data_IF_091228603658
#
_entry.id   IF_091228603658
#
_cell.length_a   1.000
_cell.length_b   1.000
_cell.length_c   1.000
_cell.angle_alpha   90.00
_cell.angle_beta   90.00
_cell.angle_gamma   90.00
#
_symmetry.space_group_name_H-M   'P 1'
#
loop_
_entity.id
_entity.type
_entity.pdbx_description
1 polymer ?
#
# COMPACT_ATOMS: atom_id res chain seq x y z
N UNK A 1 -36.40 2.98 -11.86
CA UNK A 1 -35.88 1.56 -11.74
C UNK A 1 -34.97 0.69 -12.43
N UNK A 2 -33.43 0.00 -11.46
CA UNK A 2 -33.28 -0.80 -12.30
C UNK A 2 -33.91 -2.50 -12.92
N UNK A 3 -35.07 -2.44 -13.05
CA UNK A 3 -35.84 -3.58 -13.47
C UNK A 3 -36.50 -3.14 -14.71
N UNK A 4 -36.30 -3.71 -15.78
CA UNK A 4 -36.53 -3.34 -17.09
C UNK A 4 -35.68 -4.63 -18.38
N UNK A 5 -36.13 -4.71 -19.39
CA UNK A 5 -35.75 -5.59 -20.30
C UNK A 5 -34.27 -4.93 -21.07
N UNK A 6 -33.34 -5.66 -21.19
CA UNK A 6 -32.10 -5.21 -22.19
C UNK A 6 -32.29 -6.12 -23.85
N UNK A 7 -32.81 -5.26 -24.65
CA UNK A 7 -32.85 -5.76 -25.89
C UNK A 7 -31.41 -5.83 -26.48
N UNK A 8 -31.02 -6.98 -27.24
CA UNK A 8 -29.93 -7.65 -27.73
C UNK A 8 -30.45 -6.99 -29.18
N UNK A 9 -29.01 -7.31 -30.22
CA UNK A 9 -28.98 -6.60 -31.32
C UNK A 9 -30.37 -7.53 -32.33
N UNK A 10 -30.26 -8.50 -32.25
CA UNK A 10 -31.23 -9.56 -33.07
C UNK A 10 -32.60 -9.25 -31.93
N UNK A 11 -32.89 -8.55 -31.61
CA UNK A 11 -34.18 -8.14 -30.79
C UNK A 11 -35.06 -8.91 -29.37
N UNK A 12 -33.94 -9.84 -29.14
CA UNK A 12 -34.45 -10.71 -28.01
C UNK A 12 -34.49 -10.19 -26.41
N UNK A 13 -35.52 -9.68 -25.53
CA UNK A 13 -35.18 -8.97 -24.42
C UNK A 13 -34.75 -10.12 -23.51
N UNK A 14 -33.58 -9.42 -22.70
CA UNK A 14 -33.24 -10.44 -21.50
C UNK A 14 -33.70 -9.52 -20.09
N UNK A 15 -33.68 -10.03 -19.10
CA UNK A 15 -34.55 -9.55 -18.14
C UNK A 15 -33.26 -9.50 -16.78
N UNK A 16 -33.03 -8.95 -16.01
CA UNK A 16 -32.60 -9.62 -14.76
C UNK A 16 -33.01 -10.58 -14.25
N UNK A 17 -31.93 -11.08 -13.61
CA UNK A 17 -31.83 -12.83 -13.34
C UNK A 17 -32.74 -13.87 -14.47
N UNK A 18 -33.28 -13.24 -15.87
CA UNK A 18 -33.98 -14.19 -16.56
C UNK A 18 -35.45 -14.42 -16.69
N UNK A 19 -35.87 -13.85 -15.82
CA UNK A 19 -37.30 -14.35 -15.28
C UNK A 19 -38.09 -12.64 -15.53
N UNK A 20 -39.04 -12.23 -16.19
CA UNK A 20 -39.69 -10.86 -15.59
C UNK A 20 -40.31 -10.64 -14.55
N UNK A 21 -40.79 -11.64 -14.21
CA UNK A 21 -41.38 -11.61 -13.05
C UNK A 21 -40.67 -11.57 -11.77
N UNK A 22 -39.86 -12.33 -12.02
CA UNK A 22 -38.44 -12.62 -10.80
C UNK A 22 -37.85 -10.74 -10.63
N UNK A 23 -38.49 -10.42 -9.10
CA UNK A 23 -38.28 -8.76 -8.95
C UNK A 23 -37.26 -9.04 -8.27
N UNK A 24 -36.20 -9.80 -7.58
CA UNK A 24 -34.83 -10.34 -6.41
C UNK A 24 -33.96 -9.71 -7.69
N UNK A 25 -34.02 -9.87 -8.65
CA UNK A 25 -33.01 -8.82 -9.34
C UNK A 25 -32.50 -7.77 -10.00
N UNK A 26 -31.80 -6.86 -9.93
CA UNK A 26 -32.05 -5.40 -10.56
C UNK A 26 -30.66 -5.67 -11.88
N UNK A 27 -30.25 -4.87 -13.03
CA UNK A 27 -29.59 -4.62 -13.63
C UNK A 27 -28.05 -3.43 -12.40
N UNK A 28 -27.10 -3.02 -13.36
CA UNK A 28 -26.12 -2.31 -12.07
C UNK A 28 -26.45 -1.15 -12.78
N UNK A 29 -26.73 -0.75 -14.04
CA UNK A 29 -26.80 0.80 -14.51
C UNK A 29 -28.61 0.36 -15.53
N UNK A 30 -28.87 2.01 -15.37
CA UNK A 30 -30.14 2.05 -16.21
C UNK A 30 -29.93 2.19 -17.43
N UNK A 31 -30.87 2.10 -18.16
CA UNK A 31 -31.53 2.02 -18.98
C UNK A 31 -30.52 2.82 -19.78
N UNK A 32 -30.60 4.06 -19.65
CA UNK A 32 -29.85 5.02 -20.59
C UNK A 32 -28.35 4.41 -20.20
N UNK A 33 -27.45 4.64 -19.51
CA UNK A 33 -26.69 3.68 -19.90
C UNK A 33 -25.88 2.78 -20.07
N UNK A 34 -27.19 1.71 -20.43
CA UNK A 34 -26.56 0.66 -21.45
C UNK A 34 -27.29 0.68 -22.77
N UNK A 35 -27.55 1.18 -22.97
CA UNK A 35 -27.63 2.15 -24.22
C UNK A 35 -26.35 3.01 -24.98
N UNK A 36 -26.09 3.27 -23.51
CA UNK A 36 -24.66 4.07 -24.13
C UNK A 36 -23.39 2.61 -24.03
N UNK A 37 -23.63 1.98 -23.10
CA UNK A 37 -22.62 0.64 -22.84
C UNK A 37 -22.81 -0.64 -24.39
N UNK A 38 -23.77 -0.64 -24.81
CA UNK A 38 -23.95 -1.26 -25.80
C UNK A 38 -22.79 -0.14 -27.25
N UNK A 39 -23.33 0.69 -27.76
CA UNK A 39 -22.68 1.82 -28.34
C UNK A 39 -21.10 1.52 -28.23
N UNK A 40 -20.83 1.86 -27.11
CA UNK A 40 -19.00 1.96 -26.84
C UNK A 40 -18.64 0.35 -26.23
N UNK A 41 -18.85 -0.78 -26.77
CA UNK A 41 -18.39 -1.84 -26.22
C UNK A 41 -17.94 -2.28 -24.99
N UNK A 42 -18.72 -1.71 -23.97
CA UNK A 42 -19.20 -2.47 -22.80
C UNK A 42 -20.33 -2.99 -22.24
N UNK A 43 -20.99 -3.72 -23.43
CA UNK A 43 -21.64 -4.52 -22.74
C UNK A 43 -21.94 -5.78 -24.09
N UNK A 44 -21.69 -6.96 -23.63
CA UNK A 44 -21.78 -8.07 -24.47
C UNK A 44 -22.46 -9.09 -24.39
N UNK A 45 -23.18 -9.64 -25.28
CA UNK A 45 -24.42 -10.52 -25.42
C UNK A 45 -23.83 -12.35 -25.69
N UNK A 46 -24.01 -12.66 -24.51
CA UNK A 46 -23.77 -14.33 -25.15
C UNK A 46 -24.49 -15.22 -24.99
N UNK A 47 -24.94 -16.31 -26.01
CA UNK A 47 -25.64 -17.12 -26.15
C UNK A 47 -25.07 -18.43 -25.31
N UNK A 48 -25.88 -19.08 -24.92
CA UNK A 48 -24.85 -20.14 -23.90
C UNK A 48 -25.53 -21.28 -24.71
N UNK A 49 -25.22 -22.52 -24.79
CA UNK A 49 -25.53 -24.07 -25.27
C UNK A 49 -26.87 -24.27 -25.56
N UNK A 50 -27.40 -23.76 -24.71
CA UNK A 50 -29.20 -23.99 -24.29
C UNK A 50 -29.90 -23.09 -25.17
N UNK A 51 -29.09 -22.44 -26.18
CA UNK A 51 -29.94 -21.28 -26.23
C UNK A 51 -30.08 -19.50 -25.73
N UNK A 52 -30.00 -20.25 -24.29
CA UNK A 52 -30.24 -18.83 -23.20
C UNK A 52 -29.04 -17.24 -23.88
N UNK A 53 -29.97 -16.20 -23.61
CA UNK A 53 -28.87 -15.16 -24.11
C UNK A 53 -28.46 -14.33 -22.67
N UNK A 54 -27.26 -13.96 -22.19
CA UNK A 54 -26.67 -13.49 -21.40
C UNK A 54 -26.22 -12.06 -21.51
N UNK A 55 -26.37 -11.15 -20.52
CA UNK A 55 -25.54 -9.86 -20.49
C UNK A 55 -24.47 -9.60 -19.68
N UNK A 56 -23.29 -9.59 -20.30
CA UNK A 56 -22.18 -9.18 -19.67
C UNK A 56 -21.75 -7.88 -19.46
N UNK A 57 -21.50 -7.27 -18.69
CA UNK A 57 -20.56 -6.15 -18.82
C UNK A 57 -19.16 -6.08 -18.11
N UNK A 58 -18.11 -5.65 -19.23
CA UNK A 58 -16.81 -5.48 -19.92
C UNK A 58 -16.14 -4.65 -18.90
N UNK A 59 -15.31 -4.80 -18.23
CA UNK A 59 -14.16 -3.93 -17.46
C UNK A 59 -13.31 -4.14 -18.10
N UNK A 60 -12.82 -2.70 -18.70
CA UNK A 60 -11.02 -2.60 -19.51
C UNK A 60 -10.24 -2.38 -18.28
N UNK A 61 -9.10 -2.99 -18.94
CA UNK A 61 -7.60 -2.09 -17.71
C UNK A 61 -7.59 -0.97 -17.80
N UNK A 62 -7.71 -0.35 -18.54
CA UNK A 62 -7.01 1.14 -18.53
C UNK A 62 -8.36 1.81 -18.62
N UNK A 63 -9.72 2.07 -19.01
CA UNK A 63 -10.57 2.89 -18.38
C UNK A 63 -11.47 2.10 -18.03
N UNK A 64 -12.35 3.76 -17.20
CA UNK A 64 -13.25 3.45 -16.43
C UNK A 64 -14.84 3.39 -16.97
N UNK A 65 -15.97 3.12 -16.28
CA UNK A 65 -17.01 2.86 -17.56
C UNK A 65 -17.80 4.13 -18.04
N UNK A 66 -16.79 5.12 -18.27
CA UNK A 66 -16.56 6.19 -18.99
C UNK A 66 -16.01 6.91 -19.52
N UNK A 67 -15.34 5.41 -20.18
CA UNK A 67 -14.24 6.20 -21.31
C UNK A 67 -12.88 6.90 -20.58
N UNK A 68 -12.88 6.89 -19.34
CA UNK A 68 -11.43 7.91 -19.02
C UNK A 68 -10.64 7.37 -18.75
N UNK A 69 -9.09 7.54 -18.80
CA UNK A 69 -8.14 6.86 -18.56
C UNK A 69 -8.31 6.44 -17.38
N UNK A 70 -7.66 5.24 -16.74
CA UNK A 70 -7.60 5.05 -15.52
C UNK A 70 -6.33 4.24 -14.99
N UNK A 71 -5.74 4.25 -13.87
CA UNK A 71 -4.93 2.78 -13.54
C UNK A 71 -5.51 2.24 -12.14
N UNK A 72 -6.07 0.83 -12.71
CA UNK A 72 -6.71 -0.55 -11.80
C UNK A 72 -5.28 -0.55 -11.20
N UNK A 73 -5.59 -0.74 -9.21
CA UNK A 73 -4.99 -1.25 -8.88
C UNK A 73 -5.65 -1.77 -8.20
N UNK A 74 -5.39 -2.91 -7.64
CA UNK A 74 -6.11 -3.91 -6.58
C UNK A 74 -5.97 -3.21 -4.80
N UNK A 75 -7.19 -3.50 -4.44
CA UNK A 75 -7.41 -2.93 -2.99
C UNK A 75 -6.32 -3.49 -2.00
N UNK A 76 -5.47 -2.88 -1.11
CA UNK A 76 -4.68 -3.62 -0.18
C UNK A 76 -6.11 -4.89 0.60
N UNK A 77 -4.92 -5.73 0.61
CA UNK A 77 -5.96 -7.29 1.72
C UNK A 77 -5.87 -6.61 3.46
N UNK A 78 -6.90 -6.95 3.66
CA UNK A 78 -6.66 -6.76 5.13
C UNK A 78 -5.61 -7.89 5.98
N UNK A 79 -5.26 -8.78 5.27
CA UNK A 79 -4.37 -9.88 5.63
C UNK A 79 -2.68 -9.60 4.70
N UNK A 80 -1.82 -8.61 5.96
CA UNK A 80 -0.68 -8.98 5.11
C UNK A 80 0.21 -9.89 5.31
N UNK A 81 1.26 -10.49 4.09
CA UNK A 81 1.92 -11.50 3.72
C UNK A 81 3.09 -11.00 3.60
N UNK A 82 3.82 -12.17 3.52
CA UNK A 82 5.33 -11.85 3.27
C UNK A 82 6.15 -10.91 4.25
N UNK A 83 6.01 -10.32 5.03
CA UNK A 83 6.31 -9.59 6.06
C UNK A 83 6.95 -9.94 7.61
N UNK A 84 7.60 -11.51 7.61
CA UNK A 84 7.97 -11.98 8.81
C UNK A 84 8.73 -10.92 9.76
N UNK A 85 8.50 -11.26 11.04
CA UNK A 85 9.45 -10.31 12.10
C UNK A 85 10.80 -10.72 12.18
N UNK A 86 10.81 -11.90 11.79
CA UNK A 86 12.18 -11.94 11.49
C UNK A 86 13.42 -11.27 10.73
N UNK A 87 12.54 -10.66 9.88
CA UNK A 87 13.16 -9.90 8.59
C UNK A 87 14.11 -8.82 9.65
N UNK A 88 12.94 -7.48 10.14
CA UNK A 88 13.37 -7.03 10.80
C UNK A 88 14.34 -7.32 11.64
N UNK A 89 15.03 -8.46 12.52
CA UNK A 89 15.82 -8.92 13.05
C UNK A 89 17.17 -9.21 12.89
N UNK A 90 16.62 -9.73 11.37
CA UNK A 90 18.25 -9.86 9.92
C UNK A 90 18.78 -8.60 9.67
N UNK A 91 17.52 -8.03 9.14
CA UNK A 91 17.94 -6.62 8.89
C UNK A 91 18.50 -5.47 9.80
N UNK A 92 18.34 -5.55 11.42
CA UNK A 92 19.04 -4.82 12.26
C UNK A 92 20.28 -5.46 12.44
N UNK A 93 20.48 -6.82 12.43
CA UNK A 93 21.87 -7.23 12.78
C UNK A 93 22.28 -7.20 11.73
N UNK A 94 22.55 -7.47 10.25
CA UNK A 94 23.46 -6.83 8.89
C UNK A 94 23.94 -5.88 9.29
N UNK A 95 23.21 -4.63 9.58
CA UNK A 95 23.50 -3.45 9.65
C UNK A 95 24.68 -3.10 11.05
N UNK A 96 24.48 -3.66 12.02
CA UNK A 96 25.39 -3.07 13.62
C UNK A 96 26.12 -4.33 13.30
N UNK A 97 25.84 -5.51 12.58
CA UNK A 97 27.16 -6.69 13.31
C UNK A 97 27.20 -7.99 13.99
N UNK A 98 26.20 -7.01 15.15
CA UNK A 98 25.33 -8.30 16.00
C UNK A 98 23.89 -7.87 16.40
N UNK A 99 23.33 -8.56 16.91
CA UNK A 99 21.89 -8.21 17.60
C UNK A 99 21.89 -7.13 18.70
N UNK A 100 21.42 -5.85 18.67
CA UNK A 100 21.74 -4.99 19.53
C UNK A 100 19.97 -4.43 20.10
N UNK A 101 19.42 -5.04 19.51
CA UNK A 101 17.55 -4.63 19.78
C UNK A 101 16.63 -6.04 19.73
N UNK A 102 15.70 -6.32 20.41
CA UNK A 102 14.92 -7.41 20.16
C UNK A 102 13.60 -7.03 19.22
N UNK A 103 13.07 -8.08 18.93
CA UNK A 103 11.84 -7.64 17.55
C UNK A 103 11.74 -6.42 16.95
N UNK A 104 12.84 -5.97 16.28
CA UNK A 104 12.71 -4.84 15.13
C UNK A 104 11.25 -5.00 14.33
N UNK A 105 10.78 -3.80 13.97
CA UNK A 105 9.74 -3.93 13.19
C UNK A 105 11.05 -4.63 11.66
N UNK A 106 9.80 -5.28 10.66
CA UNK A 106 10.82 -5.58 9.47
C UNK A 106 10.22 -3.91 8.52
N UNK A 107 11.50 -3.68 7.67
CA UNK A 107 11.23 -1.59 6.96
C UNK A 107 10.55 -2.07 5.99
N UNK A 108 10.22 -3.62 5.62
CA UNK A 108 9.23 -3.86 4.32
C UNK A 108 7.85 -3.58 4.77
N UNK A 109 7.45 -4.21 5.76
CA UNK A 109 5.90 -3.82 6.47
C UNK A 109 5.61 -2.43 6.81
N UNK A 110 7.01 -1.28 7.57
CA UNK A 110 6.56 -0.23 7.68
C UNK A 110 6.33 0.73 6.18
N UNK A 111 6.88 0.02 5.36
CA UNK A 111 6.70 0.55 3.51
C UNK A 111 5.31 0.11 3.35
N UNK A 112 4.87 -0.48 3.54
CA UNK A 112 3.58 -0.81 2.97
C UNK A 112 2.24 -0.34 4.15
N UNK A 113 2.87 -0.01 4.84
CA UNK A 113 1.12 0.60 5.98
C UNK A 113 1.63 2.22 5.09
N UNK A 114 2.72 2.97 4.83
CA UNK A 114 3.09 3.96 4.39
C UNK A 114 2.75 4.65 3.33
N UNK A 115 2.65 3.08 2.40
CA UNK A 115 2.16 3.47 1.04
C UNK A 115 0.59 3.34 0.86
N UNK A 116 0.05 2.96 1.68
CA UNK A 116 -1.19 2.78 2.02
C UNK A 116 -2.22 3.86 2.88
N UNK A 117 -1.11 4.66 4.01
CA UNK A 117 -1.78 5.80 4.66
C UNK A 117 -1.04 6.89 4.77
N UNK A 118 -0.25 7.15 3.98
CA UNK A 118 0.61 8.65 3.41
C UNK A 118 0.67 8.78 1.99
N UNK A 119 0.96 10.47 1.61
CA UNK A 119 1.39 10.83 0.45
C UNK A 119 2.91 10.77 0.12
N UNK A 120 3.40 11.09 -0.87
CA UNK A 120 4.58 11.06 -0.96
C UNK A 120 5.25 12.39 -0.70
N UNK A 121 4.71 13.29 0.32
CA UNK A 121 5.35 14.66 0.43
C UNK A 121 4.62 14.58 2.33
N UNK A 122 4.33 13.22 2.82
CA UNK A 122 3.80 13.42 4.04
C UNK A 122 5.02 13.69 4.85
N UNK A 123 4.51 14.08 6.34
CA UNK A 123 5.21 14.09 7.24
C UNK A 123 4.72 13.02 8.38
N UNK A 124 5.72 12.27 8.60
CA UNK A 124 5.41 10.68 9.60
C UNK A 124 6.10 10.92 10.86
N UNK A 125 5.03 10.88 11.71
CA UNK A 125 5.05 10.78 13.23
C UNK A 125 5.30 9.35 13.42
N UNK A 126 6.23 9.01 14.74
CA UNK A 126 6.26 7.98 15.05
C UNK A 126 6.86 8.15 16.64
N UNK A 127 6.08 8.06 17.56
CA UNK A 127 6.23 8.19 19.16
C UNK A 127 7.11 6.79 19.87
N UNK A 128 6.98 5.85 18.97
CA UNK A 128 7.47 4.43 19.75
C UNK A 128 8.75 3.99 18.74
N UNK A 129 9.78 4.92 18.00
CA UNK A 129 10.31 4.45 17.35
C UNK A 129 11.15 3.57 17.03
N UNK A 130 11.18 2.98 18.35
CA UNK A 130 12.25 1.59 18.93
C UNK A 130 13.61 1.56 18.20
N UNK A 131 14.06 0.87 17.72
CA UNK A 131 15.13 0.71 16.75
C UNK A 131 15.07 1.55 15.40
N UNK A 132 13.92 2.32 15.08
CA UNK A 132 13.73 3.34 13.72
C UNK A 132 14.03 2.48 13.02
N UNK A 133 13.33 1.56 12.65
CA UNK A 133 12.80 0.98 11.47
C UNK A 133 11.51 2.02 10.65
N UNK A 134 11.16 2.95 11.21
CA UNK A 134 10.04 3.58 10.43
C UNK A 134 10.94 5.19 9.89
N UNK A 135 12.55 5.48 10.50
CA UNK A 135 13.09 6.71 9.45
C UNK A 135 13.69 5.50 8.36
N UNK A 136 13.81 4.82 8.57
CA UNK A 136 14.77 3.86 7.44
C UNK A 136 13.72 3.05 6.43
N UNK A 137 12.67 3.42 6.65
CA UNK A 137 11.55 2.85 5.70
C UNK A 137 10.78 3.84 4.95
N UNK A 138 10.83 5.33 5.62
CA UNK A 138 10.57 6.66 5.06
C UNK A 138 11.77 6.58 3.79
N UNK A 139 12.88 6.73 4.08
CA UNK A 139 13.91 7.26 3.60
C UNK A 139 13.95 5.85 2.23
N UNK A 140 13.74 5.29 2.50
CA UNK A 140 13.72 3.82 1.20
C UNK A 140 12.42 3.60 0.01
N UNK A 141 11.19 4.20 1.08
CA UNK A 141 10.15 4.28 -0.19
C UNK A 141 9.86 5.99 -1.01
N UNK A 142 10.80 6.39 0.07
CA UNK A 142 11.27 7.97 -1.16
C UNK A 142 12.19 7.57 -2.60
N UNK A 143 13.15 6.52 -2.05
CA UNK A 143 13.87 6.56 -3.01
C UNK A 143 13.48 5.37 -3.87
N UNK A 144 12.11 4.68 -3.71
CA UNK A 144 11.77 3.72 -5.03
C UNK A 144 10.87 4.69 -5.88
N UNK A 145 9.83 5.68 -5.12
CA UNK A 145 8.81 6.81 -5.66
C UNK A 145 8.90 8.36 -6.23
N UNK A 146 10.34 8.67 -6.00
CA UNK A 146 11.02 9.90 -5.67
C UNK A 146 9.58 10.73 -5.02
N UNK A 147 9.51 10.26 -3.62
CA UNK A 147 8.70 11.24 -3.22
C UNK A 147 9.70 11.73 -1.99
N UNK A 148 9.26 12.78 -1.04
CA UNK A 148 9.52 14.02 -0.06
C UNK A 148 9.06 14.04 1.24
N UNK A 149 8.94 12.58 1.69
CA UNK A 149 8.44 12.26 3.08
C UNK A 149 9.27 12.61 3.69
N UNK A 150 9.31 13.32 5.16
CA UNK A 150 9.82 13.67 6.86
C UNK A 150 9.30 12.48 7.32
N UNK A 151 9.92 12.62 8.64
CA UNK A 151 9.61 12.21 9.62
C UNK A 151 10.16 12.47 10.61
N UNK A 152 9.48 12.61 12.16
CA UNK A 152 10.12 12.50 13.49
C UNK A 152 9.97 11.26 14.00
N UNK A 153 10.85 10.99 15.03
CA UNK A 153 11.16 9.50 15.81
C UNK A 153 11.28 10.03 16.83
N UNK A 154 9.74 9.93 17.69
CA UNK A 154 10.34 10.33 19.40
C UNK A 154 10.75 8.37 19.96
N UNK A 155 11.69 8.48 20.69
CA UNK A 155 11.72 7.43 21.69
C UNK A 155 12.10 7.67 23.20
N UNK A 156 12.16 6.94 23.99
CA UNK A 156 12.40 7.36 25.41
C UNK A 156 13.98 6.86 25.79
N UNK A 157 14.34 7.44 26.71
CA UNK A 157 15.70 6.92 27.25
C UNK A 157 15.74 5.28 28.30
N UNK A 158 14.95 5.06 27.82
CA UNK A 158 14.69 2.94 28.24
C UNK A 158 16.35 3.02 28.24
N UNK A 159 16.57 2.34 28.99
CA UNK A 159 17.82 1.69 29.09
C UNK A 159 17.87 0.51 28.19
N UNK A 160 18.85 -0.41 27.87
CA UNK A 160 19.25 -1.44 27.05
C UNK A 160 19.74 -2.27 28.50
N UNK A 161 19.16 -3.16 28.25
CA UNK A 161 19.03 -4.99 29.67
C UNK A 161 20.10 -5.50 29.47
N UNK A 162 20.47 -5.18 28.02
CA UNK A 162 21.80 -6.22 27.48
C UNK A 162 23.15 -5.63 27.71
N UNK A 163 24.09 -5.83 29.12
CA UNK A 163 25.00 -5.63 28.77
C UNK A 163 26.37 -5.40 28.44
N UNK A 164 26.22 -5.80 27.19
CA UNK A 164 27.62 -5.80 26.09
C UNK A 164 26.86 -5.30 25.24
N UNK A 165 25.42 -4.91 24.85
CA UNK A 165 25.03 -3.85 24.08
C UNK A 165 24.80 -2.16 24.77
N UNK A 166 25.00 -2.41 26.41
CA UNK A 166 24.51 -1.30 26.81
C UNK A 166 26.21 -0.16 26.84
N UNK A 167 27.03 -1.15 27.10
CA UNK A 167 28.51 -0.57 26.77
C UNK A 167 28.37 0.62 25.44
N UNK A 168 27.95 0.07 24.44
CA UNK A 168 28.17 0.92 23.20
C UNK A 168 26.31 1.77 23.25
N UNK A 169 25.48 1.16 23.29
CA UNK A 169 24.26 1.98 23.27
C UNK A 169 23.13 1.68 24.93
N UNK A 170 23.97 2.89 25.80
CA UNK A 170 23.05 3.01 26.72
C UNK A 170 21.58 2.93 26.83
N UNK A 171 20.92 3.24 26.15
CA UNK A 171 19.90 3.48 25.33
C UNK A 171 18.95 2.84 24.87
N UNK A 172 17.46 2.78 24.18
CA UNK A 172 16.97 2.76 23.25
C UNK A 172 16.88 3.56 22.30
N UNK A 173 17.03 4.61 22.35
CA UNK A 173 17.27 5.82 21.64
C UNK A 173 18.51 5.84 21.03
N UNK A 174 19.54 5.48 21.76
CA UNK A 174 20.86 5.52 21.26
C UNK A 174 21.15 4.60 19.79
N UNK A 175 20.47 3.42 20.08
CA UNK A 175 20.49 2.50 19.06
C UNK A 175 19.38 2.87 17.87
N UNK A 176 18.40 3.72 18.15
CA UNK A 176 17.64 4.32 17.25
C UNK A 176 18.85 5.19 16.34
N UNK A 177 19.48 6.55 16.87
CA UNK A 177 20.17 7.50 16.62
C UNK A 177 21.50 6.53 15.70
N UNK A 178 21.59 5.43 16.04
CA UNK A 178 23.24 4.77 15.32
C UNK A 178 22.62 4.05 14.28
N UNK A 179 21.27 3.30 14.20
CA UNK A 179 20.50 3.04 12.77
C UNK A 179 20.80 3.81 11.72
N UNK A 180 19.64 4.95 12.21
CA UNK A 180 19.96 6.46 11.05
C UNK A 180 21.15 6.92 11.10
N UNK A 181 22.33 7.33 11.69
CA UNK A 181 23.90 7.44 11.10
C UNK A 181 23.94 6.16 9.92
N UNK A 182 24.11 5.06 10.66
CA UNK A 182 24.38 3.54 9.53
C UNK A 182 23.81 3.71 8.14
N UNK A 183 22.61 3.85 7.92
CA UNK A 183 21.63 3.71 7.17
C UNK A 183 21.78 4.79 6.14
N UNK A 184 21.59 6.36 6.79
CA UNK A 184 22.36 7.58 5.89
C UNK A 184 23.54 7.38 5.10
N UNK A 185 24.94 6.68 6.13
CA UNK A 185 25.92 6.18 5.56
C UNK A 185 25.82 5.44 3.98
N UNK A 186 25.05 4.45 4.69
CA UNK A 186 25.39 3.21 3.54
C UNK A 186 24.49 3.92 2.52
N UNK A 187 23.42 4.82 2.41
CA UNK A 187 22.80 4.97 0.96
C UNK A 187 23.20 6.17 0.47
N UNK A 188 24.16 7.21 1.07
CA UNK A 188 25.19 8.20 0.19
C UNK A 188 26.44 7.35 -0.28
N UNK A 189 26.54 6.63 0.10
CA UNK A 189 27.96 5.74 -0.64
C UNK A 189 27.21 5.14 -1.68
N UNK A 190 25.89 4.64 -1.61
CA UNK A 190 25.40 3.79 -2.47
C UNK A 190 24.69 4.65 -4.05
N UNK A 191 23.99 6.29 -3.53
CA UNK A 191 23.51 7.16 -4.11
C UNK A 191 24.51 8.00 -4.95
N UNK A 192 25.09 7.64 -5.72
CA UNK A 192 25.42 9.59 -6.94
C UNK A 192 24.62 10.61 -6.79
N UNK A 193 23.50 9.83 -6.12
CA UNK A 193 22.23 11.32 -6.60
C UNK A 193 22.93 12.36 -5.33
N UNK A 194 23.02 13.87 -5.79
CA UNK A 194 22.59 14.72 -4.77
C UNK A 194 21.62 15.04 -3.27
N UNK A 195 21.10 13.30 -3.10
CA UNK A 195 20.27 13.10 -1.99
C UNK A 195 20.42 13.15 -1.07
N UNK A 196 21.00 14.23 -0.24
CA UNK A 196 21.33 14.16 1.21
C UNK A 196 20.42 13.31 2.21
N UNK A 197 20.90 11.87 2.94
CA UNK A 197 20.24 11.59 3.83
C UNK A 197 20.56 12.06 5.26
N UNK A 198 19.74 12.97 5.93
CA UNK A 198 20.41 13.66 7.13
C UNK A 198 19.44 13.30 7.86
N UNK A 199 19.48 13.86 9.30
CA UNK A 199 18.58 14.21 10.00
C UNK A 199 18.72 14.85 11.82
N UNK A 200 18.10 15.49 12.36
CA UNK A 200 18.82 16.35 13.34
C UNK A 200 17.98 15.14 14.66
N UNK A 201 18.80 15.53 16.01
CA UNK A 201 18.66 14.98 17.16
C UNK A 201 18.52 16.20 18.33
N UNK A 202 17.01 15.84 18.76
CA UNK A 202 16.71 16.61 19.69
C UNK A 202 16.26 15.97 21.28
N UNK A 203 16.95 16.93 21.94
CA UNK A 203 16.84 15.79 23.32
C UNK A 203 15.57 16.96 24.45
N UNK A 204 14.47 16.45 24.40
CA UNK A 204 13.55 17.05 25.43
C UNK A 204 13.73 17.00 26.93
N UNK A 205 14.04 18.44 27.41
CA UNK A 205 14.17 18.05 28.51
C UNK A 205 13.20 17.91 29.61
N UNK A 206 13.85 16.90 30.80
CA UNK A 206 13.27 16.01 31.87
C UNK A 206 11.95 17.13 32.67
#
# INVERSE_FOLDING_TARGET
SLDYPIRTTDGIEVWPGGDPDDKKWTWRWSEKKVVWGVENDFIVFKKSRNGKTSVYFKEYEKVDNQCRQMVRTNPYSTLIRGCPNEKGSRELKTLFKRRVFDYPKPVVLIKLLLKMGSHKDSLILDFFAGAGSTGQAVWELNRQDSGTRQFILAQLDEPVLDEEVAKDFPTVADITIERMRRVAKQYSESDNSDNLFGFGVFRMPS
#
